data_IF_432656299188
#
_entry.id   IF_432656299188
#
_cell.length_a   1.000
_cell.length_b   1.000
_cell.length_c   1.000
_cell.angle_alpha   90.00
_cell.angle_beta   90.00
_cell.angle_gamma   90.00
#
_symmetry.space_group_name_H-M   'P 1'
#
loop_
_entity.id
_entity.type
_entity.pdbx_description
1 polymer ?
#
# COMPACT_ATOMS: atom_id res chain seq x y z
N UNK A 1 21.36 28.67 26.16
CA UNK A 1 20.01 28.78 27.02
C UNK A 1 19.45 29.98 26.84
N UNK A 2 18.12 29.43 25.57
CA UNK A 2 16.93 29.78 25.60
C UNK A 2 15.90 29.01 25.68
N UNK A 3 15.20 29.63 26.44
CA UNK A 3 14.07 28.87 26.78
C UNK A 3 13.21 28.90 26.51
N UNK A 4 12.04 28.63 25.56
CA UNK A 4 10.99 28.41 24.41
C UNK A 4 9.72 28.08 25.60
N UNK A 5 9.06 29.07 25.93
CA UNK A 5 7.45 28.24 26.76
C UNK A 5 6.84 28.55 25.77
N UNK A 6 5.84 27.88 25.39
CA UNK A 6 4.63 27.10 24.79
C UNK A 6 3.51 27.55 25.72
N UNK A 7 2.55 27.82 25.36
CA UNK A 7 1.60 28.75 26.38
C UNK A 7 0.28 27.57 26.70
N UNK A 8 -0.47 27.34 27.49
CA UNK A 8 -1.43 26.78 27.72
C UNK A 8 -2.66 26.74 27.47
N UNK A 9 -3.86 26.25 27.02
CA UNK A 9 -5.34 26.25 27.75
C UNK A 9 -5.83 25.07 28.29
N UNK A 10 -6.07 25.39 28.90
CA UNK A 10 -6.84 24.41 29.94
C UNK A 10 -8.18 24.30 29.58
N UNK A 11 -8.34 22.67 29.33
CA UNK A 11 -9.59 22.01 29.81
C UNK A 11 -9.64 20.89 30.52
N UNK A 12 -9.76 19.96 31.77
CA UNK A 12 -9.58 18.76 32.56
C UNK A 12 -9.44 17.26 31.72
N UNK A 13 -7.99 16.91 32.20
CA UNK A 13 -8.14 15.85 31.65
C UNK A 13 -6.43 15.36 31.97
N UNK A 14 -6.06 14.54 32.75
CA UNK A 14 -4.81 13.98 33.46
C UNK A 14 -4.00 14.22 31.96
N UNK A 15 -2.92 14.72 31.90
CA UNK A 15 -1.85 14.75 31.48
C UNK A 15 -0.83 14.51 31.08
N UNK A 16 -0.34 12.91 30.76
CA UNK A 16 1.10 12.55 30.43
C UNK A 16 1.85 13.42 29.95
N UNK A 17 3.05 14.41 30.61
CA UNK A 17 3.95 15.17 29.65
C UNK A 17 5.16 14.33 29.31
N UNK A 18 4.97 14.00 28.35
CA UNK A 18 6.33 13.67 27.91
C UNK A 18 7.46 14.74 27.74
N UNK A 19 8.38 14.88 28.37
CA UNK A 19 9.49 15.99 28.25
C UNK A 19 9.79 15.49 27.17
N UNK A 20 10.34 16.25 26.06
CA UNK A 20 10.61 16.14 24.94
C UNK A 20 12.16 16.72 25.25
N UNK A 21 12.56 17.59 26.48
CA UNK A 21 13.59 18.56 26.64
C UNK A 21 14.70 17.69 27.00
N UNK A 22 15.29 16.63 27.02
CA UNK A 22 16.25 16.01 27.25
C UNK A 22 16.30 14.59 26.58
N UNK A 23 15.68 14.95 25.41
CA UNK A 23 16.47 13.80 24.54
C UNK A 23 18.00 14.12 24.08
N UNK A 24 19.00 13.65 23.60
CA UNK A 24 19.82 14.11 23.06
C UNK A 24 19.21 13.82 21.57
N UNK A 25 19.74 15.13 20.51
CA UNK A 25 19.15 15.08 19.18
C UNK A 25 18.82 14.06 18.49
N UNK A 26 17.80 13.12 18.99
CA UNK A 26 16.62 12.05 18.06
C UNK A 26 16.40 12.75 17.21
N UNK A 27 16.60 11.78 15.76
CA UNK A 27 16.01 12.77 14.35
C UNK A 27 14.16 12.31 15.15
N UNK A 28 13.32 13.03 14.63
CA UNK A 28 11.28 12.91 14.77
C UNK A 28 11.17 12.22 13.32
N UNK A 29 9.83 11.81 12.87
CA UNK A 29 9.24 11.05 12.53
C UNK A 29 9.46 11.76 10.98
N UNK A 30 9.26 13.55 10.88
CA UNK A 30 9.54 14.46 10.27
C UNK A 30 10.71 14.18 9.71
N UNK A 31 12.11 14.18 10.06
CA UNK A 31 13.32 14.03 9.82
C UNK A 31 13.82 13.29 9.54
N UNK A 32 13.39 11.81 9.58
CA UNK A 32 13.44 10.35 9.39
C UNK A 32 12.88 10.43 7.42
N UNK A 33 11.52 10.65 7.56
CA UNK A 33 10.71 10.58 6.13
C UNK A 33 11.32 11.90 5.41
N UNK A 34 11.98 12.77 5.65
CA UNK A 34 12.38 14.10 4.23
C UNK A 34 13.90 13.34 4.15
N UNK A 35 14.47 12.44 5.33
CA UNK A 35 15.65 11.60 4.55
C UNK A 35 15.48 10.83 3.76
N UNK A 36 14.26 9.89 4.16
CA UNK A 36 13.78 8.89 3.39
C UNK A 36 13.80 8.80 1.82
N UNK A 37 12.61 9.89 1.80
CA UNK A 37 11.85 10.32 0.28
C UNK A 37 13.24 10.54 -0.96
N UNK A 38 14.84 10.60 0.00
CA UNK A 38 15.69 11.22 -0.93
C UNK A 38 16.30 9.90 -1.67
N UNK A 39 16.34 8.43 -0.96
CA UNK A 39 16.56 7.40 -1.07
C UNK A 39 15.55 7.05 -2.67
N UNK A 40 15.92 6.82 -3.97
CA UNK A 40 15.72 6.03 -4.78
C UNK A 40 15.49 4.15 -4.19
N UNK A 41 14.17 4.56 -5.14
CA UNK A 41 13.43 2.59 -4.19
C UNK A 41 12.50 2.53 -5.33
N UNK A 42 11.99 3.04 -6.55
CA UNK A 42 11.33 2.62 -7.75
C UNK A 42 11.26 1.04 -7.98
N UNK A 43 10.33 0.27 -7.81
CA UNK A 43 10.31 -0.72 -8.52
C UNK A 43 9.91 -0.95 -9.53
N UNK A 44 10.40 -2.41 -10.26
CA UNK A 44 10.03 -2.40 -11.76
C UNK A 44 9.45 -3.74 -11.86
N UNK A 45 8.04 -3.22 -12.93
CA UNK A 45 7.15 -4.57 -13.14
C UNK A 45 7.74 -5.38 -14.11
N UNK A 46 8.79 -5.01 -15.15
CA UNK A 46 9.24 -6.02 -16.04
C UNK A 46 10.18 -6.76 -15.61
N UNK A 47 10.57 -6.61 -14.32
CA UNK A 47 11.80 -7.68 -13.77
C UNK A 47 11.63 -8.92 -12.78
N UNK A 48 11.68 -9.75 -13.05
CA UNK A 48 10.87 -11.27 -12.14
C UNK A 48 11.98 -11.68 -10.73
N UNK A 49 12.98 -10.14 -10.51
CA UNK A 49 13.73 -10.44 -9.52
C UNK A 49 13.10 -10.45 -8.42
N UNK A 50 13.81 -10.24 -7.22
CA UNK A 50 13.29 -9.73 -5.69
C UNK A 50 14.62 -9.43 -5.16
N UNK A 51 14.47 -7.92 -4.30
CA UNK A 51 13.71 -6.97 -4.83
C UNK A 51 14.05 -6.68 -6.27
N UNK A 52 12.54 -6.75 -7.44
CA UNK A 52 12.61 -5.82 -8.31
C UNK A 52 13.78 -4.86 -8.98
N UNK A 53 14.51 -4.31 -8.28
CA UNK A 53 15.51 -2.89 -8.39
C UNK A 53 16.30 -3.15 -7.23
N UNK A 54 17.59 -2.95 -7.80
CA UNK A 54 18.71 -3.09 -6.64
C UNK A 54 18.96 -1.99 -5.36
N UNK A 55 18.11 -0.86 -5.88
CA UNK A 55 18.27 0.50 -5.46
C UNK A 55 17.25 0.24 -4.06
N UNK A 56 16.75 -0.54 -3.89
CA UNK A 56 15.72 -0.61 -2.42
C UNK A 56 16.77 -1.51 -1.63
N UNK A 57 17.62 -2.56 -2.02
CA UNK A 57 18.92 -3.00 -1.41
C UNK A 57 19.43 -2.10 -0.38
N UNK A 58 19.93 -0.95 -0.95
CA UNK A 58 20.52 0.58 -0.10
C UNK A 58 19.67 0.59 0.47
N UNK A 59 18.37 1.05 0.22
CA UNK A 59 17.40 1.78 1.38
C UNK A 59 17.60 0.84 2.36
N UNK A 60 17.10 -0.73 2.39
CA UNK A 60 16.77 -2.01 3.34
C UNK A 60 18.20 -1.42 4.55
N UNK A 61 19.33 -1.84 3.82
CA UNK A 61 20.63 -1.63 4.65
C UNK A 61 20.78 -0.34 5.14
N UNK A 62 20.55 1.02 4.56
CA UNK A 62 20.22 1.88 5.69
C UNK A 62 19.03 1.79 6.88
N UNK A 63 17.83 1.25 6.47
CA UNK A 63 17.07 0.85 7.42
C UNK A 63 17.65 0.07 8.50
N UNK A 64 18.31 -0.94 8.39
CA UNK A 64 19.03 -2.48 9.71
C UNK A 64 20.00 -1.46 10.00
N UNK A 65 20.95 -0.52 9.27
CA UNK A 65 21.67 0.33 10.24
C UNK A 65 20.74 1.60 11.49
N UNK A 66 19.98 1.94 11.00
CA UNK A 66 18.93 2.68 11.84
C UNK A 66 18.34 1.91 12.98
N UNK A 67 17.71 0.94 12.81
CA UNK A 67 16.93 0.23 13.46
C UNK A 67 17.95 -0.32 14.13
N UNK A 68 19.41 -0.76 13.99
CA UNK A 68 20.14 -1.04 15.40
C UNK A 68 20.82 0.41 15.90
N UNK A 69 20.60 1.19 15.48
CA UNK A 69 21.04 2.53 16.11
C UNK A 69 20.05 2.72 17.37
N UNK A 70 18.94 2.70 17.13
CA UNK A 70 17.78 2.97 18.00
C UNK A 70 17.77 1.57 19.29
N UNK A 71 17.93 0.48 18.77
CA UNK A 71 18.17 -0.56 19.42
C UNK A 71 17.24 -1.65 19.96
N UNK A 72 16.63 -1.23 18.27
CA UNK A 72 16.57 -2.83 17.54
C UNK A 72 17.31 -3.95 17.57
N UNK A 73 18.43 -4.31 18.45
CA UNK A 73 19.29 -5.42 18.69
C UNK A 73 19.32 -6.41 17.30
N UNK A 74 18.60 -7.25 17.08
CA UNK A 74 18.00 -8.19 16.04
C UNK A 74 17.72 -7.67 14.48
N UNK A 75 17.70 -6.54 14.23
CA UNK A 75 17.20 -5.55 12.81
C UNK A 75 18.38 -6.64 11.92
N UNK A 76 17.90 -6.85 10.93
CA UNK A 76 18.16 -7.60 9.90
C UNK A 76 17.85 -7.29 8.65
N UNK A 77 18.27 -7.52 7.35
CA UNK A 77 17.89 -7.52 5.95
C UNK A 77 18.07 -9.16 5.34
N UNK A 78 17.09 -9.99 4.80
CA UNK A 78 17.51 -11.15 4.19
C UNK A 78 18.26 -10.51 2.77
N UNK A 79 17.89 -11.95 2.11
CA UNK A 79 18.99 -11.63 0.69
C UNK A 79 17.99 -11.42 -0.27
N UNK A 80 16.37 -11.20 -0.23
CA UNK A 80 15.30 -10.79 -0.83
C UNK A 80 15.33 -9.28 -0.60
N UNK A 81 15.51 -8.84 0.80
CA UNK A 81 15.59 -7.64 0.52
C UNK A 81 14.90 -6.76 1.77
N UNK A 82 14.04 -8.26 2.07
CA UNK A 82 13.60 -7.74 3.61
C UNK A 82 13.67 -7.66 4.88
N UNK A 83 13.43 -6.37 5.72
CA UNK A 83 13.85 -6.15 6.60
C UNK A 83 13.24 -6.58 7.71
N UNK A 84 14.06 -7.54 8.69
CA UNK A 84 12.92 -7.25 10.14
C UNK A 84 14.07 -7.13 11.07
N UNK A 85 12.86 -6.99 12.54
CA UNK A 85 13.79 -6.55 13.97
C UNK A 85 12.49 -6.63 15.05
N UNK A 86 12.60 -7.00 16.15
CA UNK A 86 12.05 -7.26 17.23
C UNK A 86 12.45 -6.18 18.77
N UNK A 87 11.42 -5.93 18.91
CA UNK A 87 11.53 -5.20 20.45
C UNK A 87 11.09 -6.20 21.29
N UNK A 88 11.51 -6.89 22.27
CA UNK A 88 11.16 -7.58 23.16
C UNK A 88 10.14 -6.99 24.29
N UNK A 89 9.30 -7.83 24.30
CA UNK A 89 8.10 -7.33 25.83
C UNK A 89 9.05 -6.92 26.85
N UNK A 90 8.00 -6.04 26.98
CA UNK A 90 8.75 -5.20 28.59
C UNK A 90 8.34 -6.15 30.16
N UNK A 91 9.20 -6.43 30.80
CA UNK A 91 9.20 -7.16 32.09
C UNK A 91 7.75 -7.01 33.00
N UNK A 92 7.09 -8.56 32.29
CA UNK A 92 5.95 -9.48 32.94
C UNK A 92 4.67 -8.83 31.91
N UNK A 93 4.82 -8.83 30.72
CA UNK A 93 3.66 -8.58 29.35
C UNK A 93 4.55 -9.85 28.28
N UNK A 94 5.47 -10.72 28.74
CA UNK A 94 6.00 -11.29 27.95
C UNK A 94 4.35 -12.32 26.86
N UNK A 95 3.82 -12.43 28.06
CA UNK A 95 2.33 -13.43 27.76
C UNK A 95 1.36 -12.68 26.34
N UNK A 96 1.80 -11.27 26.64
CA UNK A 96 1.18 -10.37 25.80
C UNK A 96 1.23 -11.11 24.24
N UNK A 97 0.34 -10.47 23.41
CA UNK A 97 0.12 -10.86 22.14
C UNK A 97 0.98 -10.28 21.15
N UNK A 98 1.77 -10.71 20.39
CA UNK A 98 2.86 -10.00 19.10
C UNK A 98 2.31 -9.70 18.54
N UNK A 99 2.82 -8.62 18.45
CA UNK A 99 2.18 -7.09 17.54
C UNK A 99 2.94 -6.93 16.31
N UNK A 100 2.81 -7.46 15.21
CA UNK A 100 3.52 -7.22 14.14
C UNK A 100 3.07 -5.12 13.16
N UNK A 101 3.91 -4.74 12.69
CA UNK A 101 3.78 -3.53 12.30
C UNK A 101 4.95 -3.53 10.55
N UNK A 102 3.97 -3.13 9.75
CA UNK A 102 4.93 -3.83 8.20
C UNK A 102 4.96 -2.11 7.77
N UNK A 103 5.27 -1.69 6.67
CA UNK A 103 5.61 -0.85 5.80
C UNK A 103 6.56 -1.33 4.44
N UNK A 104 6.23 -0.75 3.28
CA UNK A 104 7.00 -0.89 2.10
C UNK A 104 7.79 -0.10 2.08
N UNK A 105 8.94 -0.43 1.19
CA UNK A 105 10.31 0.33 0.61
C UNK A 105 10.36 0.63 -0.22
N UNK A 106 9.63 0.21 -1.38
CA UNK A 106 10.02 0.85 -2.43
C UNK A 106 8.75 1.79 -3.07
N UNK A 107 8.59 2.66 -4.29
CA UNK A 107 7.68 3.65 -4.50
C UNK A 107 7.07 3.42 -5.95
N UNK A 108 6.49 3.76 -6.36
CA UNK A 108 5.51 3.53 -7.56
C UNK A 108 6.32 3.34 -8.78
N UNK A 109 6.05 2.31 -9.73
CA UNK A 109 6.91 3.23 -11.29
C UNK A 109 5.81 4.41 -11.70
N UNK A 110 4.93 4.10 -11.62
CA UNK A 110 3.92 5.31 -12.17
C UNK A 110 4.89 7.13 -12.94
N UNK A 111 4.98 7.45 -11.50
CA UNK A 111 5.74 8.80 -11.75
C UNK A 111 7.38 8.08 -11.01
N UNK A 112 8.41 9.53 -11.70
CA UNK A 112 9.76 8.64 -11.09
C UNK A 112 9.99 9.39 -9.69
N UNK A 113 10.63 8.40 -8.49
CA UNK A 113 10.81 8.35 -7.60
C UNK A 113 12.49 9.31 -7.54
N UNK A 114 13.31 9.50 -8.81
CA UNK A 114 14.44 9.32 -8.95
C UNK A 114 14.79 11.11 -7.88
N UNK A 115 15.82 11.33 -7.73
CA UNK A 115 15.99 12.79 -7.48
C UNK A 115 15.02 13.51 -6.77
N UNK A 116 14.32 12.74 -5.47
CA UNK A 116 12.93 13.96 -4.64
C UNK A 116 13.44 14.58 -4.14
N UNK A 117 13.04 16.18 -4.17
CA UNK A 117 13.55 16.97 -3.64
C UNK A 117 12.33 17.92 -2.65
N UNK A 118 12.18 17.33 -0.87
CA UNK A 118 11.27 17.60 -0.67
C UNK A 118 11.24 18.82 -0.08
N UNK A 119 9.97 19.57 -0.11
CA UNK A 119 9.66 21.33 1.21
C UNK A 119 8.79 20.98 1.92
N UNK A 120 8.71 21.39 2.69
CA UNK A 120 7.93 22.13 3.54
C UNK A 120 7.45 23.00 3.42
N UNK A 121 5.80 23.19 2.87
CA UNK A 121 5.11 24.41 2.15
C UNK A 121 3.74 24.82 3.11
N UNK A 122 3.46 26.27 3.85
CA UNK A 122 2.32 26.05 4.09
C UNK A 122 0.95 26.37 3.47
N UNK A 123 0.45 25.21 3.38
CA UNK A 123 -1.11 25.53 2.74
C UNK A 123 -1.93 26.76 2.75
N UNK A 124 -2.07 27.28 1.56
CA UNK A 124 -3.41 28.79 1.81
C UNK A 124 -4.45 27.64 1.18
N UNK A 125 -4.36 27.04 0.34
CA UNK A 125 -5.65 26.58 -0.39
C UNK A 125 -5.86 26.88 -1.84
N UNK A 126 -4.92 26.98 -2.26
CA UNK A 126 -4.57 27.42 -3.82
C UNK A 126 -3.38 27.07 -4.18
N UNK A 127 -2.38 26.71 -3.43
CA UNK A 127 -0.83 26.79 -3.61
C UNK A 127 -0.54 25.17 -3.80
N UNK A 128 -1.41 24.39 -3.82
CA UNK A 128 -1.03 22.70 -3.44
C UNK A 128 -2.48 21.92 -4.56
N UNK A 129 -2.57 22.02 -5.61
CA UNK A 129 -3.51 20.99 -6.50
C UNK A 129 -3.27 19.87 -5.57
N UNK A 130 -4.84 19.46 -5.65
CA UNK A 130 -5.79 18.28 -5.38
C UNK A 130 -5.29 17.93 -3.67
N UNK A 131 -5.03 18.73 -3.13
CA UNK A 131 -5.52 18.96 -1.38
C UNK A 131 -6.43 19.50 -1.13
N UNK A 132 -7.26 18.82 -0.11
CA UNK A 132 -8.59 19.66 0.54
C UNK A 132 -8.54 20.66 1.09
N UNK A 133 -9.29 21.79 1.03
CA UNK A 133 -9.28 22.67 1.84
C UNK A 133 -9.27 22.53 3.53
N UNK A 134 -9.62 21.38 4.07
CA UNK A 134 -9.78 21.37 5.43
C UNK A 134 -8.16 21.18 6.20
N UNK A 135 -7.52 20.99 5.16
CA UNK A 135 -5.88 21.83 5.63
C UNK A 135 -5.36 22.99 5.63
N UNK A 136 -5.94 23.68 5.28
CA UNK A 136 -5.30 25.25 4.83
C UNK A 136 -5.04 25.62 6.18
N UNK A 137 -3.77 26.27 6.07
CA UNK A 137 -2.83 26.89 7.41
C UNK A 137 -2.04 25.49 8.00
N UNK A 138 -2.22 24.87 7.20
CA UNK A 138 -1.25 23.09 8.34
C UNK A 138 0.23 23.16 6.93
N UNK A 139 1.01 22.79 8.05
CA UNK A 139 2.60 22.71 6.80
C UNK A 139 2.21 21.26 6.66
N UNK A 140 2.60 21.21 5.09
CA UNK A 140 2.36 20.11 3.99
C UNK A 140 3.76 20.00 3.73
N UNK A 141 4.37 18.66 3.74
CA UNK A 141 5.53 18.18 2.84
C UNK A 141 4.92 17.41 1.53
N UNK A 142 5.57 18.13 0.48
CA UNK A 142 5.27 17.76 -1.15
C UNK A 142 6.86 17.71 -1.65
N UNK A 143 6.82 17.65 -2.38
CA UNK A 143 8.03 16.94 -3.49
C UNK A 143 7.72 18.43 -4.26
N UNK A 144 8.70 18.89 -5.17
CA UNK A 144 8.73 19.98 -6.19
C UNK A 144 8.16 19.71 -7.33
N UNK A 145 7.19 18.63 -7.65
CA UNK A 145 6.25 18.30 -8.37
C UNK A 145 7.06 17.55 -9.89
N UNK A 146 8.46 17.50 -9.97
CA UNK A 146 9.10 17.16 -11.00
C UNK A 146 9.26 15.41 -11.26
N UNK A 147 8.67 14.79 -9.47
CA UNK A 147 8.76 13.74 -8.91
C UNK A 147 7.48 13.24 -8.07
N UNK A 148 6.70 11.86 -7.90
CA UNK A 148 6.39 11.73 -6.73
C UNK A 148 7.51 12.26 -5.32
N UNK A 149 6.41 12.19 -4.62
CA UNK A 149 7.33 12.72 -2.69
C UNK A 149 7.69 10.74 -2.08
N UNK A 150 6.93 10.19 -2.55
CA UNK A 150 7.36 8.87 -1.82
C UNK A 150 6.82 8.67 -0.27
N UNK A 151 5.76 9.62 0.09
CA UNK A 151 4.94 9.40 1.25
C UNK A 151 4.20 7.79 1.25
N UNK A 152 3.86 7.20 0.22
CA UNK A 152 3.48 5.72 0.49
C UNK A 152 5.09 5.07 -0.24
N UNK A 153 5.38 4.56 0.48
CA UNK A 153 5.27 4.49 2.11
C UNK A 153 6.32 4.36 2.94
N UNK A 154 7.01 5.45 2.31
CA UNK A 154 8.18 6.07 3.18
C UNK A 154 7.57 6.39 4.58
N UNK A 155 6.67 6.73 4.18
CA UNK A 155 6.06 7.35 5.42
C UNK A 155 5.78 6.42 6.74
N UNK A 156 5.10 5.49 6.42
CA UNK A 156 5.09 4.65 7.55
C UNK A 156 6.06 4.04 8.09
N UNK A 157 7.06 3.68 7.05
CA UNK A 157 8.75 3.08 7.74
C UNK A 157 9.08 4.38 8.22
N UNK A 158 9.24 5.60 8.47
CA UNK A 158 9.31 6.64 9.08
C UNK A 158 8.61 6.61 10.65
N UNK A 159 7.28 6.89 10.48
CA UNK A 159 6.53 6.16 11.54
C UNK A 159 6.94 4.92 12.42
N UNK A 160 6.86 3.79 11.99
CA UNK A 160 7.77 2.56 12.33
C UNK A 160 8.90 3.08 12.93
N UNK A 161 10.07 3.84 12.56
CA UNK A 161 11.36 3.62 13.28
C UNK A 161 11.43 4.59 13.97
N UNK A 162 10.44 5.48 14.03
CA UNK A 162 10.03 6.67 15.53
C UNK A 162 9.73 5.70 16.22
N UNK A 163 8.66 4.89 16.30
CA UNK A 163 8.01 4.30 17.54
C UNK A 163 8.93 3.29 18.23
N UNK A 164 10.34 2.71 17.26
CA UNK A 164 11.34 1.57 17.73
C UNK A 164 12.25 2.41 18.71
N UNK A 165 12.43 3.84 17.85
CA UNK A 165 12.87 5.00 19.21
C UNK A 165 12.58 4.72 20.46
N UNK A 166 11.27 5.35 20.48
CA UNK A 166 10.71 5.80 21.74
C UNK A 166 10.73 4.30 22.43
N UNK A 167 10.41 2.88 21.70
CA UNK A 167 9.77 1.83 22.82
C UNK A 167 11.32 1.10 23.46
N UNK A 168 12.62 1.55 22.81
CA UNK A 168 13.54 1.52 22.93
C UNK A 168 14.16 2.46 23.69
N UNK A 169 13.71 3.80 23.48
CA UNK A 169 14.37 4.35 24.69
C UNK A 169 13.62 4.74 26.17
N UNK A 170 12.41 4.07 26.07
CA UNK A 170 11.27 4.55 27.28
C UNK A 170 10.84 3.49 27.80
N UNK A 171 11.72 3.11 28.88
CA UNK A 171 11.15 2.10 29.59
C UNK A 171 10.13 1.87 30.70
N UNK A 172 9.32 2.75 30.43
CA UNK A 172 8.05 3.21 31.22
C UNK A 172 6.55 2.59 30.22
N UNK A 173 6.79 2.44 29.29
CA UNK A 173 5.99 1.92 28.36
C UNK A 173 6.15 0.68 28.15
N UNK A 174 4.94 -0.16 28.99
CA UNK A 174 4.73 -0.95 28.64
C UNK A 174 4.05 -1.94 27.52
N UNK A 175 4.97 -2.68 26.61
CA UNK A 175 4.54 -3.16 25.89
C UNK A 175 4.34 -4.90 26.01
N UNK A 176 3.91 -5.78 24.91
CA UNK A 176 4.06 -6.98 24.43
C UNK A 176 5.46 -7.23 23.44
N UNK A 177 5.81 -8.22 22.69
CA UNK A 177 6.58 -8.01 21.91
C UNK A 177 6.40 -7.62 20.83
N UNK A 178 7.31 -6.20 20.14
CA UNK A 178 6.83 -5.77 18.78
C UNK A 178 7.54 -6.60 17.69
N UNK A 179 6.82 -6.47 16.44
CA UNK A 179 7.88 -7.53 15.24
C UNK A 179 8.03 -6.36 14.40
N UNK A 180 8.66 -5.90 14.15
CA UNK A 180 9.12 -5.36 12.98
C UNK A 180 9.05 -5.34 11.52
N UNK A 181 9.00 -5.31 9.87
CA UNK A 181 9.01 -5.90 8.75
C UNK A 181 8.63 -4.96 7.53
N UNK A 182 9.69 -4.79 6.82
CA UNK A 182 9.79 -3.89 5.57
C UNK A 182 9.70 -4.79 4.84
N UNK A 183 9.21 -4.20 3.55
CA UNK A 183 8.72 -5.06 2.29
C UNK A 183 9.26 -4.64 1.00
N UNK A 184 9.86 -5.33 0.36
CA UNK A 184 10.24 -4.30 -1.02
C UNK A 184 9.36 -4.66 -2.36
N UNK A 185 8.78 -4.12 -3.40
CA UNK A 185 7.91 -4.39 -4.16
C UNK A 185 6.52 -4.69 -4.12
N UNK A 186 6.12 -3.82 -3.10
CA UNK A 186 4.79 -3.66 -2.59
C UNK A 186 4.01 -3.21 -4.09
N UNK A 187 4.26 -1.83 -4.57
CA UNK A 187 3.99 -1.23 -5.65
C UNK A 187 3.48 -1.70 -7.03
N UNK A 188 4.16 -3.43 -6.77
CA UNK A 188 4.31 -3.68 -8.26
C UNK A 188 3.29 -5.35 -7.75
N UNK A 189 2.70 -5.22 -6.52
CA UNK A 189 1.54 -6.59 -5.64
C UNK A 189 2.74 -7.88 -5.60
N UNK A 190 3.90 -7.63 -5.34
CA UNK A 190 4.71 -8.74 -4.49
C UNK A 190 5.45 -8.72 -3.69
N UNK A 191 5.29 -7.93 -2.93
CA UNK A 191 5.54 -7.26 -1.40
C UNK A 191 5.68 -8.42 -0.72
N UNK A 192 4.59 -9.27 -0.20
CA UNK A 192 4.41 -10.24 0.57
C UNK A 192 5.07 -11.59 0.13
N UNK A 193 5.43 -11.79 -0.95
CA UNK A 193 5.96 -12.92 -1.95
C UNK A 193 7.02 -13.69 -1.34
N UNK A 194 8.09 -13.53 -0.43
CA UNK A 194 8.72 -14.01 0.24
C UNK A 194 8.73 -13.52 1.76
N UNK A 195 7.66 -13.30 2.22
CA UNK A 195 7.89 -12.65 3.43
C UNK A 195 7.59 -14.01 4.25
N UNK A 196 9.39 -14.10 5.56
CA UNK A 196 9.52 -14.81 6.05
C UNK A 196 8.19 -14.59 7.76
N UNK A 197 7.21 -15.40 7.58
CA UNK A 197 6.41 -15.09 9.03
C UNK A 197 6.65 -15.70 9.72
N UNK A 198 7.28 -16.72 9.65
CA UNK A 198 8.41 -17.57 10.54
C UNK A 198 9.02 -16.62 11.59
N UNK A 199 9.92 -16.11 10.87
CA UNK A 199 11.05 -14.83 11.24
C UNK A 199 10.62 -13.71 11.94
N UNK A 200 9.38 -13.28 11.18
CA UNK A 200 8.51 -12.18 11.58
C UNK A 200 8.08 -12.64 13.27
N UNK A 201 7.35 -13.61 13.09
CA UNK A 201 6.52 -14.20 14.64
C UNK A 201 5.70 -13.50 15.12
N UNK A 202 5.04 -12.72 14.58
CA UNK A 202 3.86 -11.93 14.93
C UNK A 202 2.72 -12.69 15.23
N UNK A 203 1.44 -12.76 15.92
CA UNK A 203 0.55 -13.03 15.96
C UNK A 203 -0.70 -12.48 15.30
N UNK A 204 -0.27 -11.29 15.06
CA UNK A 204 -1.32 -10.43 13.91
C UNK A 204 -0.72 -9.16 13.73
N UNK A 205 -0.50 -8.35 12.30
CA UNK A 205 -0.03 -7.07 12.33
C UNK A 205 -0.75 -5.76 11.86
N UNK A 206 -0.11 -4.88 11.60
CA UNK A 206 -1.08 -3.74 10.65
C UNK A 206 0.06 -3.60 9.56
N UNK A 207 -0.30 -3.43 8.63
CA UNK A 207 0.71 -2.27 7.22
C UNK A 207 0.34 -0.92 7.65
N UNK A 208 1.34 0.03 7.83
CA UNK A 208 1.16 1.25 8.36
C UNK A 208 1.39 2.05 6.71
N UNK A 209 0.16 1.84 5.85
CA UNK A 209 0.49 2.16 4.36
C UNK A 209 -0.74 2.90 3.79
N UNK A 210 -1.61 3.17 4.51
CA UNK A 210 -2.99 3.85 4.35
C UNK A 210 -3.03 4.82 3.53
N UNK A 211 -4.33 6.04 3.46
CA UNK A 211 -4.42 6.99 3.32
C UNK A 211 -4.14 8.34 4.46
N UNK A 212 -5.35 9.47 4.50
CA UNK A 212 -5.31 10.26 5.39
C UNK A 212 -5.82 10.09 6.94
N UNK A 213 -5.55 10.84 7.83
CA UNK A 213 -5.35 11.01 9.36
C UNK A 213 -6.79 9.95 9.76
N UNK A 214 -6.86 8.95 10.20
CA UNK A 214 -8.09 7.91 10.77
C UNK A 214 -8.98 6.86 9.91
N UNK A 215 -8.30 6.79 8.56
CA UNK A 215 -8.41 5.62 7.93
C UNK A 215 -8.25 4.08 8.56
N UNK A 216 -9.19 3.78 8.69
CA UNK A 216 -8.77 1.83 8.93
C UNK A 216 -9.36 1.17 7.76
N UNK A 217 -8.38 0.64 6.57
CA UNK A 217 -8.53 -0.82 6.13
C UNK A 217 -8.90 -2.26 6.51
N UNK A 218 -9.66 -2.62 5.91
CA UNK A 218 -10.13 -3.88 6.40
C UNK A 218 -10.41 -4.92 4.94
N UNK A 219 -10.84 -4.23 3.96
CA UNK A 219 -11.56 -4.61 3.05
C UNK A 219 -10.67 -3.98 1.75
N UNK A 220 -10.09 -4.45 0.47
CA UNK A 220 -9.79 -4.75 -0.81
C UNK A 220 -10.35 -5.51 -1.35
N UNK A 221 -10.12 -5.07 -2.81
CA UNK A 221 -10.78 -5.58 -3.79
C UNK A 221 -10.77 -7.24 -3.67
N UNK A 222 -11.37 -8.24 -4.67
CA UNK A 222 -10.63 -8.95 -4.98
C UNK A 222 -10.33 -9.00 -6.45
N UNK A 223 -9.38 -9.65 -6.72
CA UNK A 223 -7.98 -9.12 -8.58
C UNK A 223 -7.99 -10.17 -9.08
N UNK A 224 -8.07 -10.32 -10.64
CA UNK A 224 -7.75 -10.97 -11.42
C UNK A 224 -7.08 -10.12 -12.99
N UNK A 225 -5.48 -10.93 -13.00
CA UNK A 225 -5.31 -10.28 -14.71
C UNK A 225 -5.99 -11.37 -15.42
N UNK A 226 -6.13 -10.73 -16.43
CA UNK A 226 -6.34 -11.31 -17.94
C UNK A 226 -6.07 -11.05 -19.22
N UNK A 227 -5.61 -11.98 -19.70
CA UNK A 227 -5.11 -12.17 -20.88
C UNK A 227 -5.91 -12.86 -21.94
N UNK A 228 -6.25 -12.06 -23.41
CA UNK A 228 -6.74 -12.44 -24.35
C UNK A 228 -5.98 -12.48 -25.72
N UNK A 229 -5.61 -13.78 -25.88
CA UNK A 229 -5.18 -13.60 -27.77
C UNK A 229 -5.99 -13.80 -28.49
N UNK A 230 -6.22 -13.45 -29.82
CA UNK A 230 -7.31 -13.47 -30.58
C UNK A 230 -6.01 -14.15 -31.94
N UNK A 231 -6.22 -14.48 -32.75
CA UNK A 231 -5.98 -15.58 -33.99
C UNK A 231 -7.32 -15.81 -35.53
N UNK A 232 -6.26 -14.15 -35.53
CA UNK A 232 -7.39 -14.56 -37.25
C UNK A 232 -6.23 -15.35 -38.38
N UNK A 233 -6.89 -14.59 -39.62
CA UNK A 233 -6.05 -15.71 -40.79
C UNK A 233 -5.84 -14.07 -42.26
N UNK A 234 -4.65 -13.92 -41.99
CA UNK A 234 -4.75 -12.80 -43.26
C UNK A 234 -4.62 -13.44 -44.38
N UNK A 235 -4.94 -12.28 -45.85
CA UNK A 235 -4.86 -12.64 -47.00
C UNK A 235 -4.82 -11.44 -47.70
N UNK A 236 -4.60 -11.46 -48.95
CA UNK A 236 -4.57 -9.86 -49.85
C UNK A 236 -5.94 -9.42 -49.66
N UNK A 237 -6.39 -7.95 -49.15
CA UNK A 237 -7.33 -7.28 -48.76
C UNK A 237 -8.26 -7.18 -50.23
N UNK A 238 -7.69 -7.44 -51.86
CA UNK A 238 -8.54 -7.14 -52.87
C UNK A 238 -8.97 -8.83 -52.73
N UNK A 239 -8.62 -9.89 -52.24
CA UNK A 239 -9.25 -11.14 -52.32
C UNK A 239 -9.27 -11.77 -51.23
N UNK A 240 -9.88 -11.04 -50.13
CA UNK A 240 -10.24 -11.72 -49.14
C UNK A 240 -11.60 -12.20 -48.76
N UNK A 241 -12.64 -11.71 -49.43
CA UNK A 241 -13.64 -12.22 -49.36
C UNK A 241 -13.85 -13.96 -48.69
N UNK A 242 -14.76 -14.21 -47.86
CA UNK A 242 -15.07 -15.33 -47.27
C UNK A 242 -13.44 -16.35 -47.30
N UNK A 243 -12.78 -15.23 -46.70
CA UNK A 243 -11.14 -15.93 -46.99
C UNK A 243 -10.39 -15.36 -45.46
N UNK A 244 -10.04 -14.09 -45.58
CA UNK A 244 -9.34 -13.28 -44.32
C UNK A 244 -10.41 -13.32 -43.14
N UNK A 245 -9.67 -13.79 -41.97
CA UNK A 245 -10.41 -13.34 -40.41
C UNK A 245 -9.49 -12.47 -39.74
N UNK A 246 -9.79 -11.39 -39.74
CA UNK A 246 -9.55 -9.88 -38.68
C UNK A 246 -9.41 -10.24 -37.37
N UNK A 247 -7.87 -10.51 -36.94
CA UNK A 247 -7.91 -10.63 -35.42
C UNK A 247 -8.02 -9.26 -34.76
N UNK A 248 -7.93 -8.07 -35.04
CA UNK A 248 -8.56 -7.01 -34.41
C UNK A 248 -9.55 -7.06 -34.08
N UNK A 249 -10.39 -6.97 -35.58
CA UNK A 249 -12.14 -6.71 -35.49
C UNK A 249 -12.88 -7.88 -34.56
N UNK A 250 -12.62 -9.03 -34.49
CA UNK A 250 -12.66 -10.10 -33.51
C UNK A 250 -12.71 -9.53 -31.94
N UNK A 251 -11.39 -9.03 -31.73
CA UNK A 251 -11.02 -8.05 -30.93
C UNK A 251 -12.52 -7.37 -30.28
N UNK A 252 -12.34 -6.53 -31.10
CA UNK A 252 -13.13 -5.12 -30.84
C UNK A 252 -14.28 -6.09 -30.68
N UNK A 253 -15.26 -6.83 -31.47
CA UNK A 253 -16.85 -7.52 -30.79
C UNK A 253 -16.27 -7.81 -29.63
N UNK A 254 -15.20 -9.08 -28.91
CA UNK A 254 -15.23 -9.17 -28.04
C UNK A 254 -15.28 -7.87 -26.51
N UNK A 255 -14.76 -6.78 -26.91
CA UNK A 255 -14.52 -5.85 -26.39
C UNK A 255 -16.37 -4.98 -26.11
N UNK A 256 -16.68 -5.22 -27.55
CA UNK A 256 -18.15 -4.66 -27.32
C UNK A 256 -19.13 -5.26 -26.70
N UNK A 257 -19.04 -6.45 -26.22
CA UNK A 257 -19.43 -7.66 -25.39
C UNK A 257 -19.17 -7.05 -23.76
N UNK A 258 -18.08 -6.68 -23.35
CA UNK A 258 -18.25 -5.85 -21.59
C UNK A 258 -18.98 -5.04 -21.59
N UNK A 259 -19.33 -5.34 -20.54
CA UNK A 259 -20.00 -4.00 -19.75
C UNK A 259 -20.08 -2.33 -19.78
N UNK A 260 -20.47 -1.71 -20.65
CA UNK A 260 -19.61 -0.68 -20.68
C UNK A 260 -19.72 0.37 -19.33
N UNK A 261 -20.79 0.63 -18.69
CA UNK A 261 -20.80 1.18 -17.13
C UNK A 261 -19.71 0.64 -16.27
N UNK A 262 -19.17 -0.59 -16.47
CA UNK A 262 -18.44 -1.57 -15.21
C UNK A 262 -17.09 -1.40 -15.76
N UNK A 263 -16.32 0.27 -15.93
CA UNK A 263 -15.27 0.31 -15.97
C UNK A 263 -14.71 1.48 -15.08
N UNK A 264 -13.44 1.76 -14.22
CA UNK A 264 -12.76 2.80 -13.44
C UNK A 264 -13.45 3.79 -13.43
N UNK A 265 -13.68 3.82 -14.68
CA UNK A 265 -14.32 5.73 -14.63
C UNK A 265 -15.82 6.19 -14.53
N UNK A 266 -16.49 4.67 -14.33
CA UNK A 266 -17.91 4.58 -14.15
C UNK A 266 -18.21 4.25 -12.67
N UNK A 267 -17.25 3.45 -11.70
CA UNK A 267 -17.73 3.05 -10.52
C UNK A 267 -16.76 3.41 -9.35
N UNK A 268 -17.42 3.57 -7.90
CA UNK A 268 -16.81 4.09 -6.71
C UNK A 268 -17.37 3.33 -5.70
N UNK A 269 -16.79 3.45 -4.72
CA UNK A 269 -16.87 2.08 -3.57
C UNK A 269 -16.74 0.79 -3.56
N UNK A 270 -17.70 0.15 -3.35
CA UNK A 270 -17.83 -1.20 -3.39
C UNK A 270 -17.91 -1.99 -5.17
N UNK A 271 -17.92 -0.95 -5.91
CA UNK A 271 -18.59 -1.05 -7.06
C UNK A 271 -16.98 -2.00 -7.87
N UNK A 272 -17.60 -3.28 -8.55
CA UNK A 272 -16.52 -3.91 -9.65
C UNK A 272 -16.38 -3.51 -10.97
N UNK A 273 -14.97 -3.73 -11.38
CA UNK A 273 -14.89 -3.32 -12.99
C UNK A 273 -14.32 -4.24 -13.81
N UNK A 274 -13.78 -3.96 -14.87
CA UNK A 274 -13.41 -4.49 -15.79
C UNK A 274 -12.44 -3.26 -16.62
N UNK A 275 -11.35 -3.39 -16.07
CA UNK A 275 -10.26 -2.23 -16.92
C UNK A 275 -9.61 -2.80 -17.86
N UNK A 276 -9.42 -2.51 -19.24
CA UNK A 276 -8.32 -2.96 -20.67
C UNK A 276 -7.41 -2.04 -20.27
N UNK A 277 -6.00 -2.93 -19.95
CA UNK A 277 -5.39 -1.77 -19.64
C UNK A 277 -4.23 -1.69 -21.11
N UNK A 278 -4.17 -2.56 -21.89
CA UNK A 278 -3.69 -2.57 -23.29
C UNK A 278 -4.18 -3.53 -23.99
N UNK A 279 -3.34 -3.02 -25.62
CA UNK A 279 -4.50 -3.94 -26.45
C UNK A 279 -2.88 -3.76 -27.66
N UNK A 280 -2.74 -4.58 -28.22
CA UNK A 280 -1.89 -4.82 -29.72
C UNK A 280 -2.27 -6.01 -30.90
N UNK A 281 -1.78 -5.58 -31.50
CA UNK A 281 -2.27 -6.79 -32.96
C UNK A 281 -2.58 -5.92 -34.26
N UNK A 282 -2.44 -7.05 -35.00
CA UNK A 282 -2.98 -6.74 -36.32
C UNK A 282 -3.99 -8.08 -37.00
N UNK A 283 -4.35 -7.95 -38.37
CA UNK A 283 -5.06 -9.33 -38.70
C UNK A 283 -4.71 -9.92 -38.48
N UNK A 284 -3.78 -10.69 -38.10
CA UNK A 284 -3.06 -12.18 -37.90
C UNK A 284 -3.59 -12.58 -36.50
N UNK A 285 -3.03 -11.64 -35.30
CA UNK A 285 -2.91 -11.82 -34.17
C UNK A 285 -3.01 -10.61 -33.10
N UNK A 286 -4.45 -10.32 -32.54
CA UNK A 286 -4.78 -9.59 -31.66
C UNK A 286 -4.34 -9.84 -29.85
N UNK A 287 -4.00 -9.28 -29.40
CA UNK A 287 -3.71 -9.19 -27.78
C UNK A 287 -4.42 -7.95 -26.68
N UNK A 288 -5.45 -8.45 -25.98
CA UNK A 288 -5.53 -7.36 -25.11
C UNK A 288 -4.80 -8.23 -24.05
N UNK A 289 -4.87 -7.63 -22.70
CA UNK A 289 -4.42 -7.62 -21.59
C UNK A 289 -5.65 -6.29 -20.51
N UNK A 290 -6.30 -6.81 -19.21
CA UNK A 290 -7.09 -6.44 -18.55
C UNK A 290 -7.42 -6.77 -17.66
N UNK A 291 -7.39 -6.20 -16.40
CA UNK A 291 -7.84 -6.51 -14.84
C UNK A 291 -9.57 -6.20 -14.12
N UNK A 292 -9.66 -7.38 -13.84
CA UNK A 292 -10.89 -7.72 -13.74
C UNK A 292 -10.99 -7.12 -11.62
N UNK A 293 -11.90 -6.40 -11.46
CA UNK A 293 -11.74 -6.35 -9.70
C UNK A 293 -13.33 -6.44 -9.19
N UNK A 294 -13.39 -6.79 -7.89
CA UNK A 294 -14.64 -6.54 -6.89
C UNK A 294 -14.43 -6.98 -5.82
N UNK A 295 -15.02 -5.91 -4.78
CA UNK A 295 -15.04 -6.52 -3.18
C UNK A 295 -15.71 -7.39 -3.07
N UNK A 296 -17.13 -8.17 -3.44
CA UNK A 296 -17.54 -9.23 -3.16
C UNK A 296 -17.18 -10.42 -3.99
N UNK A 297 -16.60 -11.38 -3.36
CA UNK A 297 -16.49 -12.43 -3.86
C UNK A 297 -16.78 -13.54 -4.97
N UNK A 298 -18.34 -13.24 -4.88
CA UNK A 298 -19.69 -13.97 -5.75
C UNK A 298 -19.90 -13.33 -7.08
N UNK A 299 -19.79 -11.83 -6.45
CA UNK A 299 -19.51 -10.71 -7.84
C UNK A 299 -18.58 -10.87 -8.88
N UNK A 300 -17.06 -11.42 -8.23
CA UNK A 300 -15.88 -11.35 -8.75
C UNK A 300 -15.64 -12.85 -9.96
N UNK A 301 -16.51 -14.01 -9.07
CA UNK A 301 -16.80 -15.04 -10.02
C UNK A 301 -17.68 -14.96 -10.71
N UNK A 302 -18.61 -13.87 -10.82
CA UNK A 302 -20.18 -14.02 -11.81
C UNK A 302 -19.07 -12.93 -12.71
N UNK A 303 -18.19 -12.40 -12.47
CA UNK A 303 -17.22 -11.46 -13.82
C UNK A 303 -16.26 -12.48 -14.61
N UNK A 304 -15.30 -13.27 -13.85
CA UNK A 304 -14.76 -14.06 -14.12
C UNK A 304 -15.66 -14.94 -15.19
N UNK A 305 -16.40 -15.99 -14.85
CA UNK A 305 -17.46 -16.54 -15.64
C UNK A 305 -17.57 -15.78 -16.96
N UNK A 306 -18.50 -14.89 -16.87
CA UNK A 306 -18.52 -13.77 -17.66
C UNK A 306 -17.57 -14.10 -18.86
N UNK A 307 -16.31 -13.57 -18.88
CA UNK A 307 -15.37 -13.76 -20.10
C UNK A 307 -15.56 -14.80 -20.08
N UNK A 308 -15.77 -15.62 -19.49
CA UNK A 308 -15.70 -17.80 -20.08
C UNK A 308 -16.58 -17.91 -21.45
N UNK A 309 -17.41 -17.53 -20.73
CA UNK A 309 -18.89 -17.42 -21.32
C UNK A 309 -18.57 -16.82 -22.70
N UNK A 310 -18.01 -15.68 -22.67
CA UNK A 310 -18.33 -14.92 -23.53
C UNK A 310 -17.19 -15.43 -24.56
N UNK A 311 -15.86 -15.66 -23.93
CA UNK A 311 -14.97 -16.65 -24.85
C UNK A 311 -15.78 -17.67 -25.73
N UNK A 312 -15.92 -18.26 -25.22
CA UNK A 312 -16.86 -19.92 -25.47
C UNK A 312 -17.89 -19.36 -26.45
N UNK A 313 -19.00 -19.02 -26.46
CA UNK A 313 -19.47 -17.79 -27.42
C UNK A 313 -19.26 -17.89 -28.76
N UNK A 314 -18.33 -16.84 -28.60
CA UNK A 314 -16.88 -16.44 -29.79
C UNK A 314 -16.40 -17.43 -30.50
N UNK A 315 -15.75 -18.33 -29.97
CA UNK A 315 -15.13 -19.72 -30.41
C UNK A 315 -16.13 -20.72 -31.05
N UNK A 316 -17.34 -20.70 -30.76
CA UNK A 316 -18.82 -21.77 -31.57
C UNK A 316 -18.87 -20.40 -32.57
N UNK A 317 -19.06 -19.49 -32.75
CA UNK A 317 -19.23 -18.90 -33.95
C UNK A 317 -17.98 -18.49 -35.08
N UNK A 318 -16.55 -18.69 -34.10
CA UNK A 318 -15.52 -18.61 -34.83
C UNK A 318 -14.77 -19.20 -35.50
N UNK A 319 -15.20 -20.86 -34.70
CA UNK A 319 -14.32 -21.72 -34.30
C UNK A 319 -13.29 -21.86 -33.23
N UNK A 320 -13.04 -22.95 -32.85
CA UNK A 320 -12.38 -23.10 -31.55
C UNK A 320 -10.94 -22.36 -31.50
N UNK A 321 -10.60 -22.45 -30.81
CA UNK A 321 -8.77 -21.75 -30.46
C UNK A 321 -8.71 -20.28 -31.39
N UNK A 322 -9.65 -19.72 -31.91
CA UNK A 322 -9.81 -18.51 -32.33
C UNK A 322 -9.40 -17.36 -31.25
N UNK A 323 -10.24 -17.62 -30.16
CA UNK A 323 -10.07 -16.97 -29.08
C UNK A 323 -9.30 -17.46 -27.60
N UNK A 324 -8.34 -17.32 -27.17
CA UNK A 324 -7.38 -17.54 -26.09
C UNK A 324 -7.55 -16.91 -25.09
N UNK A 325 -8.54 -17.54 -23.86
CA UNK A 325 -8.89 -16.54 -22.67
C UNK A 325 -7.74 -16.69 -21.17
N UNK A 326 -7.15 -16.75 -20.86
CA UNK A 326 -5.95 -16.97 -19.63
C UNK A 326 -6.62 -16.07 -18.63
N UNK A 327 -6.91 -16.79 -17.70
CA UNK A 327 -7.28 -15.44 -16.15
C UNK A 327 -6.51 -16.45 -15.02
N UNK A 328 -5.92 -15.23 -13.99
CA UNK A 328 -5.03 -15.47 -12.97
C UNK A 328 -5.41 -14.73 -11.75
N UNK A 329 -5.93 -15.71 -10.89
CA UNK A 329 -6.35 -14.55 -9.71
C UNK A 329 -4.47 -14.30 -9.29
N UNK A 330 -4.64 -12.69 -8.31
CA UNK A 330 -3.93 -12.20 -7.77
C UNK A 330 -4.04 -11.98 -6.93
N UNK A 331 -4.96 -11.69 -6.11
CA UNK A 331 -5.11 -11.62 -4.61
C UNK A 331 -6.67 -11.52 -4.08
N UNK A 332 -7.15 -11.92 -2.71
CA UNK A 332 -8.10 -11.63 -2.52
C UNK A 332 -8.70 -10.41 -1.26
N UNK A 333 -10.14 -10.15 -1.08
CA UNK A 333 -10.17 -9.44 -0.29
C UNK A 333 -9.94 -9.97 1.39
N UNK A 334 -8.98 -9.59 2.24
CA UNK A 334 -8.94 -9.61 3.42
C UNK A 334 -9.94 -9.94 4.19
N UNK A 335 -10.81 -8.97 3.99
CA UNK A 335 -12.40 -9.04 4.45
C UNK A 335 -12.45 -10.27 5.56
N UNK A 336 -12.55 -11.29 4.56
CA UNK A 336 -12.90 -12.56 4.49
C UNK A 336 -11.97 -13.28 5.82
N UNK A 337 -11.11 -12.97 6.50
CA UNK A 337 -9.98 -13.42 7.36
C UNK A 337 -10.41 -12.20 8.38
N UNK A 338 -10.23 -10.97 8.29
CA UNK A 338 -10.37 -9.70 9.49
C UNK A 338 -11.32 -10.05 9.91
N UNK A 339 -12.43 -10.42 9.28
CA UNK A 339 -13.76 -10.60 10.46
C UNK A 339 -13.72 -12.02 11.10
N UNK A 340 -12.98 -12.29 11.29
CA UNK A 340 -12.83 -12.85 12.51
C UNK A 340 -11.97 -12.61 13.49
N UNK A 341 -11.52 -11.76 13.29
CA UNK A 341 -9.89 -11.05 14.22
C UNK A 341 -10.78 -9.51 14.19
N UNK A 342 -11.78 -8.87 14.54
CA UNK A 342 -12.40 -7.92 14.58
C UNK A 342 -11.82 -7.05 16.03
N UNK A 343 -11.38 -7.86 17.18
CA UNK A 343 -10.73 -7.41 17.95
C UNK A 343 -9.43 -6.42 17.69
N UNK A 344 -8.64 -6.80 16.47
CA UNK A 344 -7.63 -5.97 15.98
C UNK A 344 -7.57 -4.64 15.18
N UNK A 345 -8.84 -4.49 14.76
CA UNK A 345 -9.54 -3.34 13.89
C UNK A 345 -9.95 -2.47 15.35
N UNK A 346 -10.96 -3.02 16.19
CA UNK A 346 -11.36 -1.86 17.53
C UNK A 346 -10.32 -1.81 18.45
N UNK A 347 -9.06 -2.56 18.43
CA UNK A 347 -7.77 -1.84 19.49
C UNK A 347 -7.34 -0.57 18.17
N UNK A 348 -7.21 -0.56 16.94
CA UNK A 348 -6.50 -0.21 16.20
C UNK A 348 -7.90 1.88 16.11
N UNK A 349 -9.20 1.41 16.19
CA UNK A 349 -9.76 2.47 16.27
C UNK A 349 -9.93 3.31 17.86
N UNK A 350 -9.43 2.17 18.80
CA UNK A 350 -9.43 3.06 20.28
C UNK A 350 -8.07 3.60 20.29
N UNK A 351 -7.23 3.43 19.88
CA UNK A 351 -6.06 4.00 19.59
C UNK A 351 -5.85 5.07 19.01
N UNK A 352 -6.36 5.34 17.83
CA UNK A 352 -6.75 6.48 16.75
C UNK A 352 -7.68 7.13 18.25
N UNK A 353 -8.92 7.10 18.61
CA UNK A 353 -10.09 7.73 19.37
C UNK A 353 -9.28 8.47 20.86
N UNK A 354 -8.34 7.76 20.96
CA UNK A 354 -6.94 7.88 22.54
C UNK A 354 -6.69 9.22 21.90
N UNK A 355 -6.19 9.31 20.88
CA UNK A 355 -5.50 10.74 20.24
C UNK A 355 -6.15 11.56 19.82
N UNK A 356 -7.65 11.24 19.49
CA UNK A 356 -8.17 12.84 19.13
C UNK A 356 -8.31 12.70 17.89
N UNK A 357 -8.59 11.36 17.02
CA UNK A 357 -8.51 11.17 15.87
C UNK A 357 -9.58 10.26 15.30
N UNK A 358 -10.82 10.61 14.48
CA UNK A 358 -11.86 10.24 14.57
C UNK A 358 -11.70 9.20 13.40
N UNK A 359 -11.77 7.80 13.78
CA UNK A 359 -11.34 6.53 12.59
C UNK A 359 -12.53 6.29 12.38
N UNK A 360 -11.89 6.21 10.67
CA UNK A 360 -13.03 5.79 9.50
C UNK A 360 -12.72 4.47 8.72
N UNK A 361 -13.60 3.70 8.37
CA UNK A 361 -13.73 2.22 7.77
C UNK A 361 -13.63 2.62 6.17
N UNK A 362 -12.60 2.78 5.85
CA UNK A 362 -12.54 2.57 3.95
C UNK A 362 -12.44 1.14 3.55
N UNK A 363 -12.79 1.08 1.97
CA UNK A 363 -12.19 -0.19 1.35
C UNK A 363 -10.93 0.08 0.44
N UNK A 364 -10.04 -0.35 0.44
CA UNK A 364 -9.34 -0.42 -0.51
C UNK A 364 -9.53 -0.71 -1.98
N UNK A 365 -9.53 0.25 -3.10
CA UNK A 365 -9.52 -0.09 -4.64
C UNK A 365 -8.88 -0.52 -4.86
N UNK A 366 -7.18 -1.23 -4.21
CA UNK A 366 -6.49 -2.03 -4.81
C UNK A 366 -6.48 -3.19 -4.22
N UNK A 367 -4.84 -3.86 -4.18
CA UNK A 367 -4.26 -4.54 -2.93
C UNK A 367 -3.42 -3.88 -2.39
N UNK A 368 -3.45 -4.98 -1.40
CA UNK A 368 -2.09 -4.34 0.06
C UNK A 368 -1.14 -5.26 -0.15
N UNK A 369 -0.12 -5.63 1.21
CA UNK A 369 0.43 -7.11 1.43
C UNK A 369 0.07 -6.82 2.76
N UNK A 370 -0.86 -6.38 3.20
CA UNK A 370 -1.64 -6.41 4.38
C UNK A 370 -3.34 -7.75 4.07
N UNK A 371 -3.75 -7.61 2.80
CA UNK A 371 -4.36 -8.26 2.20
C UNK A 371 -3.70 -9.94 1.74
N UNK A 372 -2.38 -10.05 1.66
CA UNK A 372 -1.68 -10.99 1.22
C UNK A 372 -1.15 -11.74 2.40
N UNK A 373 -0.38 -10.98 3.39
CA UNK A 373 -0.22 -11.65 4.87
C UNK A 373 -1.62 -12.42 5.53
N UNK A 374 -2.53 -11.56 5.49
CA UNK A 374 -4.13 -12.07 5.64
C UNK A 374 -4.05 -13.67 5.51
N UNK A 375 -3.69 -13.85 3.89
CA UNK A 375 -4.35 -15.36 3.54
C UNK A 375 -2.84 -15.88 3.47
N UNK A 376 -1.87 -15.66 4.00
CA UNK A 376 -0.83 -16.19 4.57
C UNK A 376 -1.04 -16.74 6.16
N UNK A 377 -1.95 -16.38 6.64
CA UNK A 377 -2.43 -16.62 7.92
C UNK A 377 -1.79 -15.86 8.96
N UNK A 378 -1.46 -14.70 8.63
CA UNK A 378 -1.19 -13.59 9.09
C UNK A 378 -2.36 -12.00 9.41
N UNK A 379 -3.34 -12.23 10.10
CA UNK A 379 -4.71 -10.95 10.42
C UNK A 379 -3.85 -9.81 9.90
N UNK A 380 -3.31 -8.87 9.08
CA UNK A 380 -2.88 -7.89 8.61
C UNK A 380 -3.82 -6.47 8.29
N UNK A 381 -5.12 -5.91 8.87
CA UNK A 381 -5.60 -4.58 7.75
C UNK A 381 -4.45 -3.30 8.06
N UNK A 382 -4.62 -2.15 7.65
CA UNK A 382 -4.28 -1.35 6.85
C UNK A 382 -4.16 0.14 7.81
N UNK A 383 -3.78 0.57 8.28
CA UNK A 383 -3.52 1.57 8.49
C UNK A 383 -2.87 2.84 8.08
N UNK A 384 -3.99 3.95 8.00
CA UNK A 384 -3.80 4.94 7.71
C UNK A 384 -2.02 5.81 7.75
N UNK A 385 -1.12 6.28 7.19
CA UNK A 385 0.00 7.61 7.08
C UNK A 385 -0.74 8.71 7.33
N UNK A 386 -1.51 9.14 7.13
CA UNK A 386 -1.87 10.73 7.05
C UNK A 386 -1.58 11.15 5.14
N UNK A 387 -0.84 10.92 4.61
CA UNK A 387 -0.28 10.72 3.35
C UNK A 387 -1.69 11.16 2.29
N UNK A 388 -1.40 11.89 0.96
CA UNK A 388 -2.39 11.61 -0.02
C UNK A 388 -2.17 11.99 -1.74
N UNK A 389 -3.02 11.77 -2.67
CA UNK A 389 -2.54 12.28 -3.66
C UNK A 389 -1.44 11.17 -4.43
N UNK A 390 -1.24 9.96 -3.73
CA UNK A 390 -0.50 9.32 -3.67
C UNK A 390 0.00 8.51 -5.79
N UNK A 391 0.98 7.80 -5.97
CA UNK A 391 1.39 7.99 -7.73
C UNK A 391 1.16 8.97 -8.01
N UNK A 392 1.75 10.01 -8.04
CA UNK A 392 1.31 11.62 -8.35
C UNK A 392 2.22 12.43 -8.13
N UNK A 393 2.74 13.30 -8.79
CA UNK A 393 3.53 14.45 -8.89
C UNK A 393 3.12 15.60 -7.31
N UNK A 394 1.83 15.06 -7.37
CA UNK A 394 0.84 15.96 -6.52
C UNK A 394 0.75 15.54 -5.04
N UNK A 395 1.53 14.43 -4.88
CA UNK A 395 1.75 13.54 -3.55
C UNK A 395 2.18 14.71 -2.47
N UNK A 396 1.13 14.36 -1.22
CA UNK A 396 1.79 15.30 -0.39
C UNK A 396 1.30 14.54 0.74
N UNK A 397 1.82 14.91 2.67
CA UNK A 397 1.77 14.55 3.20
C UNK A 397 1.46 16.03 4.38
N UNK A 398 0.44 15.57 5.26
CA UNK A 398 0.65 17.04 6.53
C UNK A 398 1.97 16.53 7.56
N UNK A 399 2.62 17.20 7.97
CA UNK A 399 3.85 17.42 8.31
C UNK A 399 4.08 16.85 9.70
N UNK A 400 2.71 17.45 10.87
CA UNK A 400 2.27 16.91 12.05
C UNK A 400 1.66 15.41 12.00
N UNK A 401 1.23 15.07 10.76
CA UNK A 401 0.66 13.59 10.61
C UNK A 401 1.44 12.48 11.13
N UNK A 402 2.87 12.55 10.57
CA UNK A 402 3.96 11.61 11.36
C UNK A 402 3.94 11.53 12.47
N UNK A 403 3.96 12.62 13.40
CA UNK A 403 4.04 12.08 15.08
C UNK A 403 2.87 12.01 15.41
N UNK A 404 1.64 12.01 14.44
CA UNK A 404 0.43 12.08 15.02
C UNK A 404 0.13 10.15 14.97
N UNK A 405 0.55 9.80 13.96
CA UNK A 405 1.18 8.12 13.58
C UNK A 405 1.38 7.34 14.45
N UNK A 406 2.60 7.70 15.08
CA UNK A 406 3.97 7.50 15.92
C UNK A 406 2.78 7.46 17.30
N UNK A 407 1.98 8.36 17.53
CA UNK A 407 0.84 8.38 18.98
C UNK A 407 0.33 7.36 18.97
N UNK A 408 -0.42 7.20 17.49
CA UNK A 408 -1.48 5.87 16.98
C UNK A 408 -0.98 4.61 17.29
N UNK A 409 0.38 4.33 16.72
CA UNK A 409 1.06 2.81 16.79
C UNK A 409 1.79 3.06 18.35
N UNK A 410 2.06 3.77 19.08
CA UNK A 410 2.55 3.58 20.53
C UNK A 410 1.02 3.28 21.24
N UNK A 411 0.19 4.02 20.88
CA UNK A 411 -1.44 2.99 21.78
C UNK A 411 -1.85 2.14 21.43
N UNK A 412 -1.40 1.53 20.07
CA UNK A 412 -1.89 -0.02 19.49
C UNK A 412 -0.77 -0.87 20.44
N UNK A 413 0.02 -0.68 20.11
CA UNK A 413 1.53 -1.75 21.19
C UNK A 413 1.55 -1.63 22.73
N UNK A 414 1.20 -0.52 23.16
CA UNK A 414 0.99 -0.79 24.96
C UNK A 414 -0.03 -1.56 25.67
N UNK A 415 0.56 -1.58 27.01
CA UNK A 415 0.26 -2.92 27.17
C UNK A 415 -1.17 -2.38 28.36
#
# INVERSE_FOLDING_TARGET
>A
MALICVFLCLANGVRVWYNMAERKMDMSALDRFLQYVTFETTSDEENDACPSTAVQMVFADRLVKELLSVGVADAMRDENGYVYGHIPATAGCESLLKIGLVAHMDTSPDVSGKNVRPRIVTFDGDNLPMVDKKYIGREMVVSDQTTLLGADDKAGVAEIVELCAVLCSDNTVRHGTVCIGFTPDEEIGCGADRFDLARFGADFAYTVDGGELGEIEYENFNAAGVTLTVHGVNTHPGTAKNKMRNAVLFLHEFMSLLPAEQTPAHTEGHEGFYHVAHIEGDETTARLSMIVRDHDRACFEKRKLFLKTTVAYLNEKYGDGTFCLTVTDSYYNMREVIEQHMDIVERAKAAMTAVGMTPEILPIRGGTDGARLSFMGLPCPNLCTGGMNFHSIYEAIPADALDKMVEVLLHIVKA
#
